data_IF_372920894233
#
_entry.id   IF_372920894233
#
_cell.length_a   1.000
_cell.length_b   1.000
_cell.length_c   1.000
_cell.angle_alpha   90.00
_cell.angle_beta   90.00
_cell.angle_gamma   90.00
#
_symmetry.space_group_name_H-M   'P 1'
#
loop_
_entity.id
_entity.type
_entity.pdbx_description
1 polymer ?
#
# COMPACT_ATOMS: atom_id res chain seq x y z
N UNK A 1 9.05 20.89 -12.26
CA UNK A 1 8.60 20.26 -10.91
C UNK A 1 6.66 20.11 -11.38
N UNK A 2 6.40 19.22 -11.08
CA UNK A 2 5.27 18.90 -11.77
C UNK A 2 3.96 19.57 -10.61
N UNK A 3 3.22 19.70 -11.07
CA UNK A 3 2.01 20.82 -10.83
C UNK A 3 0.75 19.81 -9.36
N UNK A 4 1.61 19.07 -9.80
CA UNK A 4 0.60 17.62 -8.95
C UNK A 4 1.29 17.80 -7.00
N UNK A 5 2.28 18.07 -7.40
CA UNK A 5 3.39 18.45 -6.31
C UNK A 5 3.01 19.64 -5.40
N UNK A 6 3.04 20.72 -6.04
CA UNK A 6 2.33 21.97 -5.74
C UNK A 6 1.48 21.32 -4.76
N UNK A 7 0.10 21.00 -5.63
CA UNK A 7 -1.03 20.52 -4.38
C UNK A 7 -0.62 19.56 -3.35
N UNK A 8 0.09 18.75 -3.50
CA UNK A 8 0.19 17.85 -2.18
C UNK A 8 0.93 18.49 -1.29
N UNK A 9 2.34 19.32 -1.32
CA UNK A 9 3.25 20.01 -0.37
C UNK A 9 1.99 21.63 -0.43
N UNK A 10 1.17 21.82 -0.86
CA UNK A 10 0.58 23.03 -0.52
C UNK A 10 -0.44 22.12 0.71
N UNK A 11 -1.21 21.39 0.59
CA UNK A 11 -1.71 20.59 1.64
C UNK A 11 -0.64 20.09 2.81
N UNK A 12 0.46 19.78 2.54
CA UNK A 12 1.56 19.64 3.43
C UNK A 12 2.02 20.81 4.22
N UNK A 13 1.90 22.00 3.43
CA UNK A 13 1.82 23.57 4.47
C UNK A 13 1.15 23.18 5.19
N UNK A 14 0.28 23.23 4.93
CA UNK A 14 -1.16 23.42 5.96
C UNK A 14 -1.37 22.38 6.95
N UNK A 15 -0.48 21.42 6.98
CA UNK A 15 -0.08 20.25 8.18
C UNK A 15 1.22 20.32 8.75
N UNK A 16 2.22 21.07 8.05
CA UNK A 16 3.62 20.76 8.77
C UNK A 16 3.76 22.28 8.91
N UNK A 17 2.55 23.39 8.86
CA UNK A 17 3.02 24.41 9.99
C UNK A 17 1.76 24.23 10.90
N UNK A 18 2.78 23.54 12.49
CA UNK A 18 1.82 23.52 13.29
C UNK A 18 1.79 24.67 13.84
N UNK A 19 0.57 25.60 14.02
CA UNK A 19 -0.05 26.26 14.40
C UNK A 19 -0.38 25.20 15.43
N UNK A 20 1.26 24.66 16.78
CA UNK A 20 1.01 24.47 18.01
C UNK A 20 0.54 25.25 18.95
N UNK A 21 -1.21 25.48 18.80
CA UNK A 21 -1.89 25.99 20.19
C UNK A 21 -2.42 24.64 20.57
N UNK A 22 -1.40 24.45 21.44
CA UNK A 22 -1.78 22.80 22.65
C UNK A 22 -2.57 24.37 23.70
N UNK A 23 -3.40 24.29 23.43
CA UNK A 23 -4.68 24.90 24.74
C UNK A 23 -5.02 23.79 25.45
N UNK A 24 -4.65 23.40 26.58
CA UNK A 24 -4.94 22.31 27.35
C UNK A 24 -5.21 23.02 28.13
N UNK A 25 -6.06 23.30 29.21
CA UNK A 25 -6.22 23.86 30.55
C UNK A 25 -4.52 22.83 31.61
N UNK A 26 -3.89 23.39 31.57
CA UNK A 26 -2.90 22.55 32.79
C UNK A 26 -3.63 22.97 34.28
N UNK A 27 -4.46 23.22 34.32
CA UNK A 27 -5.31 23.77 35.74
C UNK A 27 -5.89 22.78 36.03
N UNK A 28 -6.96 21.89 35.34
CA UNK A 28 -7.78 20.88 35.80
C UNK A 28 -7.10 19.20 35.85
N UNK A 29 -5.69 19.20 35.22
CA UNK A 29 -4.64 18.24 35.62
C UNK A 29 -4.31 18.42 36.89
N UNK A 30 -3.56 19.30 37.25
CA UNK A 30 -3.09 19.58 38.38
C UNK A 30 -3.91 19.17 39.56
N UNK A 31 -5.50 19.90 39.96
CA UNK A 31 -5.86 19.76 40.41
C UNK A 31 -6.49 18.21 40.90
N UNK A 32 -6.77 17.57 39.94
CA UNK A 32 -7.22 16.21 39.74
C UNK A 32 -5.84 15.12 40.21
N UNK A 33 -4.95 15.61 40.47
CA UNK A 33 -3.46 14.87 40.56
C UNK A 33 -3.21 14.94 41.82
N UNK A 34 -3.47 16.13 42.40
CA UNK A 34 -3.48 16.35 43.78
C UNK A 34 -4.18 15.44 44.66
N UNK A 35 -5.35 15.53 44.03
CA UNK A 35 -6.72 14.91 44.97
C UNK A 35 -6.26 13.68 44.88
N UNK A 36 -6.14 13.40 43.63
CA UNK A 36 -5.70 11.29 43.46
C UNK A 36 -4.16 11.45 44.18
N UNK A 37 -3.71 12.20 44.72
CA UNK A 37 -2.23 11.98 45.34
C UNK A 37 -2.55 11.48 47.02
N UNK A 38 -3.73 11.56 47.85
CA UNK A 38 -4.12 11.76 48.74
C UNK A 38 -4.16 10.39 49.60
N UNK A 39 -4.50 9.79 48.11
CA UNK A 39 -5.40 8.30 48.87
C UNK A 39 -4.72 6.49 48.42
N UNK A 40 -3.40 6.57 47.69
CA UNK A 40 -2.62 5.57 47.08
C UNK A 40 -0.83 5.53 47.54
N UNK A 41 -0.70 5.16 48.68
CA UNK A 41 0.72 4.18 48.80
C UNK A 41 0.86 3.33 48.33
N UNK A 42 1.14 3.22 47.11
CA UNK A 42 0.87 1.90 46.03
C UNK A 42 2.63 2.40 45.69
N UNK A 43 3.50 1.54 44.72
CA UNK A 43 4.67 2.13 44.55
C UNK A 43 4.94 2.36 43.21
N UNK A 44 5.60 3.71 43.47
CA UNK A 44 5.10 4.77 42.04
C UNK A 44 6.07 4.56 40.93
N UNK A 45 6.27 3.36 40.45
CA UNK A 45 7.00 3.03 39.33
C UNK A 45 6.26 3.37 38.10
N UNK A 46 5.68 4.52 37.59
CA UNK A 46 5.89 5.65 36.55
C UNK A 46 4.39 5.35 35.51
N UNK A 47 3.10 5.43 36.08
CA UNK A 47 2.15 5.43 35.17
C UNK A 47 2.17 6.47 33.83
N UNK A 48 2.85 7.24 34.36
CA UNK A 48 3.12 8.37 32.71
C UNK A 48 3.90 7.50 32.16
N UNK A 49 4.86 6.73 32.03
CA UNK A 49 5.81 6.16 31.35
C UNK A 49 5.06 4.75 31.02
N UNK A 50 4.45 3.95 31.18
CA UNK A 50 3.11 3.48 31.02
C UNK A 50 1.97 3.73 29.77
N UNK A 51 1.50 5.28 30.24
CA UNK A 51 0.86 5.49 29.15
C UNK A 51 1.64 6.08 27.89
N UNK A 52 2.83 6.76 28.33
CA UNK A 52 3.64 6.91 27.07
C UNK A 52 3.67 5.73 25.86
N UNK A 53 4.31 4.89 26.90
CA UNK A 53 4.47 3.14 26.15
C UNK A 53 3.27 3.14 25.39
N UNK A 54 1.88 2.77 25.89
CA UNK A 54 0.81 2.76 25.13
C UNK A 54 0.44 3.62 23.60
N UNK A 55 0.75 4.49 24.19
CA UNK A 55 0.39 5.99 22.95
C UNK A 55 1.66 5.72 22.00
N UNK A 56 2.88 5.63 22.67
CA UNK A 56 3.70 5.04 21.26
C UNK A 56 2.97 3.84 20.57
N UNK A 57 3.15 2.70 20.84
CA UNK A 57 2.34 1.17 20.31
C UNK A 57 1.09 1.82 19.61
N UNK A 58 0.02 2.29 20.02
CA UNK A 58 -0.83 2.75 19.36
C UNK A 58 -0.64 3.47 18.02
N UNK A 59 0.31 4.39 18.33
CA UNK A 59 1.13 5.32 17.04
C UNK A 59 1.38 4.66 16.14
N UNK A 60 2.12 4.16 16.37
CA UNK A 60 3.24 2.85 15.15
C UNK A 60 2.28 2.07 14.85
N UNK A 61 1.47 0.97 15.39
CA UNK A 61 0.26 0.49 14.81
C UNK A 61 -0.26 1.38 13.87
N UNK A 62 -1.05 2.35 14.29
CA UNK A 62 -2.00 2.70 13.01
C UNK A 62 -0.95 3.52 12.13
N UNK A 63 0.29 3.71 12.41
CA UNK A 63 1.21 4.20 11.30
C UNK A 63 1.89 2.71 10.46
N UNK A 64 2.57 1.87 10.86
CA UNK A 64 3.20 1.06 10.42
C UNK A 64 2.80 -0.15 10.05
N UNK A 65 1.50 -0.84 11.00
CA UNK A 65 0.81 -1.65 10.98
C UNK A 65 -0.76 -1.28 10.09
N UNK A 66 -1.01 0.02 9.77
CA UNK A 66 -2.43 -0.01 9.37
C UNK A 66 -2.19 0.98 7.88
N UNK A 67 -1.65 1.77 8.02
CA UNK A 67 -1.80 3.32 7.27
C UNK A 67 -0.59 2.73 6.08
N UNK A 68 0.27 2.36 6.20
CA UNK A 68 1.41 2.42 5.05
C UNK A 68 0.93 0.99 4.39
N UNK A 69 0.61 -0.69 5.34
CA UNK A 69 -0.27 -1.43 4.07
C UNK A 69 -1.17 -1.08 3.11
N UNK A 70 -2.10 -0.31 4.12
CA UNK A 70 -3.81 -0.14 3.05
C UNK A 70 -2.77 1.31 2.12
N UNK A 71 -1.58 1.68 2.19
CA UNK A 71 -1.31 2.74 0.82
C UNK A 71 -0.72 2.10 0.07
N UNK A 72 -0.09 1.15 0.20
CA UNK A 72 0.57 -0.24 -0.41
C UNK A 72 -0.68 -0.85 -1.44
N UNK A 73 -1.74 -1.65 -0.41
CA UNK A 73 -2.75 -2.22 -1.34
C UNK A 73 -3.51 -0.99 -1.80
N UNK A 74 -3.52 0.51 -1.79
CA UNK A 74 -4.25 1.15 -2.40
C UNK A 74 -3.82 1.38 -4.11
N UNK A 75 -2.39 1.43 -4.05
CA UNK A 75 -1.69 1.76 -5.41
C UNK A 75 -1.62 0.61 -6.31
N UNK A 76 -1.26 -0.28 -5.37
CA UNK A 76 -1.97 -1.60 -6.35
C UNK A 76 -3.04 -1.92 -6.93
N UNK A 77 -4.31 -1.49 -6.71
CA UNK A 77 -5.23 -1.31 -7.21
C UNK A 77 -4.93 -0.89 -8.66
N UNK A 78 -4.36 0.12 -9.14
CA UNK A 78 -3.96 0.74 -10.27
C UNK A 78 -3.35 -0.73 -11.50
N UNK A 79 -3.10 -1.63 -10.77
CA UNK A 79 -2.14 -2.75 -11.89
C UNK A 79 -3.60 -3.60 -12.89
N UNK A 80 -5.10 -3.16 -12.56
CA UNK A 80 -5.91 -3.64 -12.66
C UNK A 80 -6.59 -3.44 -14.12
N UNK A 81 -6.62 -3.94 -15.20
CA UNK A 81 -6.49 -3.92 -16.37
C UNK A 81 -7.38 -2.59 -17.01
N UNK A 82 -8.36 -2.54 -16.14
CA UNK A 82 -9.80 -1.42 -16.45
C UNK A 82 -9.53 0.11 -15.89
N UNK A 83 -8.45 0.12 -15.28
CA UNK A 83 -7.98 1.37 -14.77
C UNK A 83 -8.18 2.69 -15.55
N UNK A 84 -9.23 3.50 -15.61
CA UNK A 84 -9.40 4.52 -16.66
C UNK A 84 -8.19 5.83 -15.77
N UNK A 85 -7.77 6.97 -16.65
CA UNK A 85 -6.39 7.78 -16.39
C UNK A 85 -7.12 8.34 -15.31
N UNK A 86 -8.22 8.73 -14.68
CA UNK A 86 -8.71 9.66 -13.59
C UNK A 86 -8.84 8.29 -12.49
N UNK A 87 -8.81 7.24 -12.89
CA UNK A 87 -9.10 6.43 -11.26
C UNK A 87 -7.54 6.31 -10.41
N UNK A 88 -6.47 5.70 -12.10
CA UNK A 88 -4.99 6.19 -11.64
C UNK A 88 -4.73 7.16 -11.09
N UNK A 89 -5.11 8.67 -11.01
CA UNK A 89 -4.74 9.87 -10.81
C UNK A 89 -5.42 9.38 -9.06
N UNK A 90 -6.51 9.38 -8.99
CA UNK A 90 -6.84 9.19 -7.21
C UNK A 90 -6.50 8.04 -6.86
N UNK A 91 -5.87 7.14 -7.17
CA UNK A 91 -5.16 6.30 -6.17
C UNK A 91 -4.41 6.30 -5.71
N UNK A 92 -3.45 7.12 -7.00
CA UNK A 92 -1.86 7.98 -6.48
C UNK A 92 -1.87 8.72 -5.25
N UNK A 93 -3.17 9.95 -5.27
CA UNK A 93 -3.07 10.95 -4.38
C UNK A 93 -3.37 10.31 -3.07
N UNK A 94 -4.44 8.89 -3.20
CA UNK A 94 -4.73 8.22 -1.80
C UNK A 94 -3.51 7.64 -1.01
N UNK A 95 -2.70 6.96 -2.44
CA UNK A 95 -1.74 6.02 -1.80
C UNK A 95 -0.75 7.77 -1.14
N UNK A 96 -0.46 8.57 -1.83
CA UNK A 96 0.30 9.51 -1.16
C UNK A 96 -0.21 10.08 0.07
N UNK A 97 -1.28 10.78 0.25
CA UNK A 97 -2.36 10.69 1.53
C UNK A 97 -2.12 9.96 2.94
N UNK A 98 -2.10 8.59 2.21
CA UNK A 98 -1.90 8.04 3.25
C UNK A 98 -0.06 7.51 4.38
N UNK A 99 0.60 7.52 3.01
CA UNK A 99 2.07 7.24 2.95
C UNK A 99 2.16 8.99 3.64
N UNK A 100 1.96 9.86 3.40
CA UNK A 100 2.52 10.91 4.08
C UNK A 100 1.61 11.21 5.85
N UNK A 101 0.59 10.30 5.96
CA UNK A 101 -0.16 10.85 7.41
C UNK A 101 0.67 9.17 8.20
N UNK A 102 1.01 8.21 7.43
CA UNK A 102 1.70 7.21 8.18
C UNK A 102 3.14 8.14 8.77
N UNK A 103 4.25 8.74 7.63
CA UNK A 103 5.27 9.07 7.97
C UNK A 103 5.01 9.83 9.31
N UNK A 104 3.85 11.06 9.20
CA UNK A 104 3.64 11.86 10.57
C UNK A 104 3.42 11.31 12.00
N UNK A 105 2.64 10.35 12.09
CA UNK A 105 2.43 9.53 13.22
C UNK A 105 3.54 8.79 13.23
N UNK A 106 4.64 7.80 12.15
CA UNK A 106 5.65 7.19 12.60
C UNK A 106 6.77 8.06 13.46
N UNK A 107 6.39 9.47 13.19
CA UNK A 107 7.31 10.87 13.83
C UNK A 107 6.91 11.01 14.75
N UNK A 108 5.97 11.08 14.86
CA UNK A 108 5.59 11.32 16.59
C UNK A 108 5.25 10.06 17.33
N UNK A 109 5.65 8.78 17.22
CA UNK A 109 5.70 7.90 18.10
C UNK A 109 7.52 7.49 18.03
N UNK A 110 8.45 8.21 17.17
CA UNK A 110 9.60 8.34 17.23
C UNK A 110 9.90 9.46 18.21
N UNK A 111 8.80 10.72 18.25
CA UNK A 111 9.41 11.52 19.03
C UNK A 111 9.22 11.34 19.91
N UNK A 112 8.46 10.67 20.41
CA UNK A 112 7.95 9.94 22.13
C UNK A 112 8.77 9.06 22.63
N UNK A 113 9.16 8.24 21.39
CA UNK A 113 9.92 7.04 22.08
C UNK A 113 11.88 7.82 22.58
N UNK A 114 11.85 8.56 22.00
CA UNK A 114 13.24 9.65 21.89
C UNK A 114 13.17 10.16 23.14
N UNK A 115 12.48 10.87 23.60
CA UNK A 115 11.79 11.97 25.12
C UNK A 115 11.50 10.69 26.12
N UNK A 116 10.76 9.87 26.04
CA UNK A 116 9.92 9.21 27.44
C UNK A 116 10.94 8.06 27.54
N UNK A 117 11.90 7.40 26.45
CA UNK A 117 12.13 5.97 27.08
C UNK A 117 13.56 6.05 27.37
N UNK A 118 13.85 4.57 27.77
CA UNK A 118 15.54 4.45 27.50
C UNK A 118 16.11 3.54 26.50
N UNK A 119 16.64 4.50 26.07
CA UNK A 119 16.92 4.01 24.46
C UNK A 119 18.75 3.02 24.44
N UNK A 120 18.39 2.22 25.40
CA UNK A 120 19.84 0.98 25.44
C UNK A 120 19.84 0.45 24.51
N UNK A 121 18.98 0.24 23.48
CA UNK A 121 18.83 -0.56 21.80
C UNK A 121 19.22 -1.80 22.23
N UNK A 122 18.90 -2.79 23.39
CA UNK A 122 19.43 -3.79 24.30
C UNK A 122 18.21 -5.25 23.48
N UNK A 123 17.27 -4.70 22.74
CA UNK A 123 16.19 -5.14 22.72
C UNK A 123 15.62 -5.03 20.91
N UNK A 124 15.71 -6.32 20.40
CA UNK A 124 15.44 -6.52 19.22
C UNK A 124 14.00 -5.49 18.37
N UNK A 125 13.10 -5.20 19.33
CA UNK A 125 12.75 -4.17 18.80
C UNK A 125 13.06 -2.77 18.42
N UNK A 126 13.77 -2.12 19.21
CA UNK A 126 14.58 -0.99 19.41
C UNK A 126 14.93 -1.16 18.49
N UNK A 127 16.01 -1.63 17.74
CA UNK A 127 17.20 -2.05 16.81
C UNK A 127 16.70 -1.63 15.37
N UNK A 128 15.32 -2.95 15.64
CA UNK A 128 14.18 -2.45 13.94
C UNK A 128 13.67 -1.46 13.99
N UNK A 129 13.08 -0.86 15.41
CA UNK A 129 12.46 0.52 15.14
C UNK A 129 13.26 1.66 14.50
N UNK A 130 14.39 1.82 15.41
CA UNK A 130 15.75 2.81 15.01
C UNK A 130 15.71 2.44 13.26
N UNK A 131 16.15 1.76 12.73
CA UNK A 131 16.43 1.49 11.32
C UNK A 131 14.98 1.68 10.84
N UNK A 132 14.02 0.98 11.03
CA UNK A 132 12.67 1.57 10.30
C UNK A 132 12.27 3.38 10.30
N UNK A 133 12.67 3.88 11.31
CA UNK A 133 12.60 6.03 11.34
C UNK A 133 13.47 6.31 10.39
N UNK A 134 14.74 5.24 9.94
CA UNK A 134 15.60 5.81 9.33
C UNK A 134 14.93 5.51 7.86
N UNK A 135 14.59 4.35 7.74
CA UNK A 135 14.69 3.99 5.88
C UNK A 135 12.76 4.65 5.75
N UNK A 136 11.95 4.65 6.72
CA UNK A 136 10.35 5.46 6.51
C UNK A 136 10.91 6.91 5.59
N UNK A 137 11.32 7.49 6.42
CA UNK A 137 12.15 8.88 5.59
C UNK A 137 12.71 8.61 4.29
N UNK A 138 13.81 7.58 4.29
CA UNK A 138 14.55 7.51 2.54
C UNK A 138 13.87 7.10 1.66
N UNK A 139 12.28 6.14 1.91
CA UNK A 139 11.62 5.79 1.49
C UNK A 139 10.31 7.15 1.10
N UNK A 140 9.92 7.98 1.92
CA UNK A 140 9.36 9.14 2.06
C UNK A 140 10.15 10.32 0.87
N UNK A 141 11.19 10.51 0.79
CA UNK A 141 12.25 11.72 -0.10
C UNK A 141 12.00 10.72 -1.67
N UNK A 142 12.57 9.20 -1.51
CA UNK A 142 12.57 8.99 -2.34
C UNK A 142 11.27 8.68 -3.55
N UNK A 143 9.90 9.19 -3.12
CA UNK A 143 8.81 9.57 -3.25
C UNK A 143 8.58 10.81 -4.08
N UNK A 144 9.10 11.78 -3.35
CA UNK A 144 9.22 13.21 -3.74
C UNK A 144 10.01 13.23 -5.18
N UNK A 145 10.99 12.48 -5.12
CA UNK A 145 12.01 12.29 -6.44
C UNK A 145 11.38 11.64 -7.59
N UNK A 146 10.40 11.34 -7.64
CA UNK A 146 9.94 10.16 -8.56
C UNK A 146 9.63 10.93 -9.96
N UNK A 147 10.62 10.07 -11.01
CA UNK A 147 11.20 10.86 -12.41
C UNK A 147 10.09 10.80 -13.48
N UNK A 148 9.82 11.51 -14.35
CA UNK A 148 8.84 11.57 -15.25
C UNK A 148 8.26 10.40 -15.96
N UNK A 149 7.14 10.77 -16.29
CA UNK A 149 6.95 9.23 -17.09
C UNK A 149 7.61 9.34 -18.65
N UNK A 150 7.95 8.49 -19.03
CA UNK A 150 9.02 7.76 -20.53
C UNK A 150 10.24 8.24 -19.79
N UNK A 151 10.93 8.01 -18.66
CA UNK A 151 12.51 8.46 -18.47
C UNK A 151 12.67 7.14 -18.44
N UNK A 152 13.95 7.02 -18.89
CA UNK A 152 15.05 5.47 -18.02
C UNK A 152 15.32 5.07 -16.62
N UNK A 153 15.09 6.26 -16.18
CA UNK A 153 14.85 6.06 -14.59
C UNK A 153 13.94 5.60 -13.56
N UNK A 154 12.64 5.74 -14.39
CA UNK A 154 11.66 5.61 -13.81
C UNK A 154 11.34 4.04 -13.45
N UNK A 155 11.85 3.36 -14.33
CA UNK A 155 11.79 1.96 -14.00
C UNK A 155 12.40 1.22 -12.88
N UNK A 156 13.42 1.67 -12.93
CA UNK A 156 14.76 1.47 -11.76
C UNK A 156 14.22 2.26 -10.27
N UNK A 157 13.81 3.69 -10.81
CA UNK A 157 13.12 4.15 -9.24
C UNK A 157 11.89 3.09 -8.85
N UNK A 158 10.85 2.76 -9.89
CA UNK A 158 10.03 1.89 -9.68
C UNK A 158 10.58 0.95 -8.81
N UNK A 159 11.15 0.15 -9.09
CA UNK A 159 12.01 -1.50 -8.40
C UNK A 159 12.35 -1.23 -6.74
N UNK A 160 13.39 0.04 -7.07
CA UNK A 160 13.60 0.41 -5.51
C UNK A 160 12.63 0.86 -5.00
N UNK A 161 12.10 1.81 -5.44
CA UNK A 161 10.82 2.48 -4.23
C UNK A 161 9.73 1.24 -3.88
N UNK A 162 9.53 0.57 -4.85
CA UNK A 162 8.89 -0.82 -4.62
C UNK A 162 9.28 -1.74 -3.53
N UNK A 163 10.43 -1.89 -3.87
CA UNK A 163 10.99 -3.11 -2.84
C UNK A 163 11.54 -2.57 -1.37
N UNK A 164 11.94 -1.50 -0.87
CA UNK A 164 12.13 -0.64 0.03
C UNK A 164 10.56 -0.79 0.91
N UNK A 165 9.70 0.16 0.15
CA UNK A 165 8.53 0.26 0.90
C UNK A 165 8.08 -1.18 1.47
N UNK A 166 7.99 -2.29 0.50
CA UNK A 166 7.62 -3.39 0.42
C UNK A 166 8.67 -4.05 1.88
N UNK A 167 9.77 -3.56 1.98
CA UNK A 167 10.38 -4.12 3.05
C UNK A 167 10.41 -3.46 4.40
N UNK A 168 9.86 -1.84 4.37
CA UNK A 168 9.29 -1.68 5.64
C UNK A 168 8.00 -1.98 5.99
N UNK A 169 6.94 -2.16 5.01
CA UNK A 169 5.94 -2.77 5.58
C UNK A 169 6.49 -3.72 6.53
N UNK A 170 6.69 -5.16 6.03
CA UNK A 170 7.43 -6.27 6.37
C UNK A 170 7.98 -5.68 7.30
N UNK A 171 8.93 -5.20 7.97
CA UNK A 171 10.42 -4.71 8.60
C UNK A 171 8.89 -3.99 9.87
N UNK A 172 7.88 -3.41 9.28
CA UNK A 172 7.03 -2.82 10.43
C UNK A 172 6.30 -3.78 11.15
N UNK A 173 5.52 -5.03 10.63
CA UNK A 173 4.64 -5.90 10.73
C UNK A 173 5.67 -6.49 11.89
N UNK A 174 6.84 -7.06 11.92
CA UNK A 174 7.73 -7.33 12.86
C UNK A 174 8.14 -7.20 13.99
N UNK A 175 8.48 -5.75 13.62
CA UNK A 175 8.50 -4.14 14.62
C UNK A 175 7.02 -4.67 15.62
N UNK A 176 5.94 -3.93 15.28
CA UNK A 176 4.98 -4.35 16.08
C UNK A 176 4.68 -5.98 16.74
N UNK A 177 5.14 -6.82 16.43
CA UNK A 177 4.64 -8.01 17.00
C UNK A 177 5.95 -7.82 18.30
N UNK A 178 7.15 -8.07 17.97
CA UNK A 178 8.53 -7.45 19.30
C UNK A 178 8.13 -6.48 19.68
N UNK A 179 7.56 -5.64 19.65
CA UNK A 179 6.75 -4.24 20.56
C UNK A 179 5.86 -4.64 21.30
N UNK A 180 4.75 -5.57 21.13
CA UNK A 180 3.64 -6.18 21.93
C UNK A 180 4.67 -6.90 23.07
N UNK A 181 5.60 -8.04 22.41
CA UNK A 181 6.55 -8.85 22.98
C UNK A 181 6.86 -7.95 24.79
N UNK A 182 8.23 -7.00 24.03
CA UNK A 182 8.55 -5.84 24.73
C UNK A 182 7.68 -5.57 25.75
N UNK A 183 6.41 -4.79 25.46
CA UNK A 183 5.17 -4.36 26.30
C UNK A 183 4.81 -5.17 27.28
N UNK A 184 4.59 -6.79 27.11
CA UNK A 184 4.26 -7.46 27.90
C UNK A 184 5.52 -7.36 29.08
N UNK A 185 6.61 -7.36 28.79
CA UNK A 185 7.75 -8.24 29.63
C UNK A 185 8.13 -6.56 30.62
N UNK A 186 7.74 -5.26 30.05
CA UNK A 186 7.76 -4.06 30.54
C UNK A 186 6.46 -3.75 31.48
N UNK A 187 5.56 -4.39 31.35
CA UNK A 187 4.66 -4.04 32.09
C UNK A 187 3.59 -5.17 32.84
N UNK A 188 3.95 -6.46 32.66
CA UNK A 188 3.62 -7.53 32.43
C UNK A 188 1.59 -8.03 32.22
N UNK A 189 0.98 -7.07 31.59
CA UNK A 189 -0.02 -6.85 31.06
C UNK A 189 -0.32 -7.98 29.60
N UNK A 190 -1.11 -8.34 29.92
CA UNK A 190 -2.02 -9.54 28.69
C UNK A 190 -2.00 -8.99 27.63
N UNK A 191 -1.34 -9.31 26.32
CA UNK A 191 -1.14 -8.62 25.09
C UNK A 191 -2.19 -9.37 24.21
N UNK A 192 -2.59 -10.64 24.51
CA UNK A 192 -3.02 -11.62 23.58
C UNK A 192 -4.53 -10.95 22.89
N UNK A 193 -5.45 -9.71 23.56
CA UNK A 193 -6.46 -9.30 22.50
C UNK A 193 -5.58 -8.16 21.42
N UNK A 194 -4.72 -8.17 21.78
CA UNK A 194 -4.24 -6.85 20.92
C UNK A 194 -3.71 -7.77 19.69
N UNK A 195 -2.64 -8.80 19.89
CA UNK A 195 -1.90 -10.09 19.03
C UNK A 195 -3.21 -10.50 18.09
N UNK A 196 -4.40 -11.22 18.60
CA UNK A 196 -5.30 -11.09 18.14
C UNK A 196 -5.94 -10.39 16.97
N UNK A 197 -6.27 -9.21 17.53
CA UNK A 197 -6.82 -7.94 16.51
C UNK A 197 -5.50 -7.35 15.45
N UNK A 198 -3.90 -7.74 15.83
CA UNK A 198 -3.19 -6.95 14.81
C UNK A 198 -3.25 -8.13 13.54
N UNK A 199 -3.23 -9.53 13.88
CA UNK A 199 -3.15 -10.73 13.73
C UNK A 199 -3.91 -10.92 12.49
N UNK A 200 -5.44 -10.97 13.09
CA UNK A 200 -6.51 -10.55 12.36
C UNK A 200 -6.48 -9.79 10.82
N UNK A 201 -6.44 -8.38 11.03
CA UNK A 201 -5.71 -7.25 10.82
C UNK A 201 -4.53 -7.61 9.52
N UNK A 202 -3.68 -8.51 9.86
CA UNK A 202 -2.93 -8.59 8.98
C UNK A 202 -3.43 -9.21 7.82
N UNK A 203 -4.43 -10.63 8.62
CA UNK A 203 -4.66 -11.89 7.22
C UNK A 203 -5.66 -11.28 6.75
N UNK A 204 -6.82 -9.87 6.93
CA UNK A 204 -7.53 -9.52 6.52
C UNK A 204 -6.59 -8.78 5.16
N UNK A 205 -5.91 -8.17 5.58
CA UNK A 205 -4.63 -7.34 4.74
C UNK A 205 -4.26 -7.99 3.61
N UNK A 206 -3.69 -9.03 3.68
CA UNK A 206 -3.36 -10.43 3.36
C UNK A 206 -4.21 -11.11 2.25
N UNK A 207 -5.16 -11.24 3.06
CA UNK A 207 -6.72 -12.03 1.78
C UNK A 207 -6.72 -10.74 0.67
N UNK A 208 -6.97 -9.42 1.24
CA UNK A 208 -7.25 -8.70 0.45
C UNK A 208 -6.47 -8.80 -0.82
N UNK A 209 -4.78 -8.63 -0.55
CA UNK A 209 -3.82 -8.34 -1.28
C UNK A 209 -3.94 -9.58 -1.96
N UNK A 210 -3.91 -10.42 -1.91
CA UNK A 210 -4.32 -11.77 -2.57
C UNK A 210 -5.60 -11.80 -3.69
N UNK A 211 -6.88 -11.68 -3.83
CA UNK A 211 -7.81 -11.50 -3.70
C UNK A 211 -7.55 -10.38 -4.88
N UNK A 212 -7.25 -9.50 -4.91
CA UNK A 212 -7.02 -8.06 -6.14
C UNK A 212 -6.64 -8.89 -7.41
N UNK A 213 -5.28 -9.76 -6.91
CA UNK A 213 -4.52 -10.45 -8.74
C UNK A 213 -5.92 -11.23 -9.06
N UNK A 214 -6.62 -11.66 -8.34
CA UNK A 214 -7.86 -13.13 -9.00
C UNK A 214 -9.27 -11.97 -9.21
N UNK A 215 -9.00 -10.28 -8.89
CA UNK A 215 -10.14 -10.00 -8.80
C UNK A 215 -11.33 -10.28 -10.77
N UNK A 216 -9.80 -9.45 -11.57
CA UNK A 216 -10.49 -9.98 -13.18
C UNK A 216 -10.86 -11.42 -13.85
N UNK A 217 -10.34 -12.38 -13.16
CA UNK A 217 -10.29 -13.93 -13.41
C UNK A 217 -11.48 -14.25 -12.77
N UNK A 218 -12.18 -13.78 -11.88
CA UNK A 218 -13.50 -13.78 -11.24
C UNK A 218 -14.09 -13.60 -11.98
N UNK A 219 -14.62 -12.21 -11.99
CA UNK A 219 -15.21 -11.50 -13.10
C UNK A 219 -15.58 -12.25 -14.33
N UNK A 220 -14.34 -12.54 -15.17
CA UNK A 220 -13.97 -12.99 -16.70
C UNK A 220 -14.83 -14.54 -16.49
N UNK A 221 -15.02 -15.09 -15.56
CA UNK A 221 -15.60 -16.57 -15.21
C UNK A 221 -17.46 -16.19 -14.84
N UNK A 222 -17.67 -15.48 -14.13
CA UNK A 222 -19.47 -14.71 -14.20
C UNK A 222 -19.91 -14.87 -15.42
N UNK A 223 -19.24 -14.44 -16.75
CA UNK A 223 -19.86 -13.79 -18.18
C UNK A 223 -20.43 -14.83 -19.22
N UNK A 224 -19.76 -15.77 -18.46
CA UNK A 224 -19.82 -17.33 -19.66
C UNK A 224 -21.58 -18.24 -19.11
N UNK A 225 -22.47 -17.21 -19.31
CA UNK A 225 -23.57 -17.90 -18.71
C UNK A 225 -25.35 -17.50 -19.63
N UNK A 226 -24.62 -16.25 -20.09
CA UNK A 226 -25.71 -15.18 -21.00
C UNK A 226 -26.02 -14.87 -22.28
N UNK A 227 -25.05 -15.53 -23.39
CA UNK A 227 -25.17 -15.13 -24.36
C UNK A 227 -25.27 -16.09 -26.08
N UNK A 228 -25.91 -17.37 -25.24
CA UNK A 228 -26.61 -18.55 -25.89
C UNK A 228 -28.01 -18.56 -26.82
N UNK A 229 -28.56 -17.30 -26.71
CA UNK A 229 -30.22 -18.23 -26.66
C UNK A 229 -30.51 -16.59 -27.37
N UNK A 230 -30.17 -15.61 -28.69
CA UNK A 230 -31.28 -15.26 -29.39
C UNK A 230 -29.43 -15.01 -30.95
N UNK A 231 -30.17 -15.48 -31.94
CA UNK A 231 -29.60 -15.81 -33.17
C UNK A 231 -30.69 -16.44 -34.01
N UNK A 232 -31.52 -16.06 -34.06
CA UNK A 232 -32.86 -16.36 -35.28
C UNK A 232 -32.20 -15.76 -36.50
N UNK A 233 -31.93 -17.34 -37.43
CA UNK A 233 -31.40 -16.39 -38.54
C UNK A 233 -33.09 -15.99 -40.00
N UNK A 234 -32.71 -14.80 -40.08
CA UNK A 234 -33.14 -14.45 -41.22
C UNK A 234 -33.11 -15.25 -42.61
N UNK A 235 -33.98 -15.72 -43.02
CA UNK A 235 -33.88 -16.24 -44.61
C UNK A 235 -34.03 -15.45 -45.75
N UNK A 236 -33.32 -14.86 -45.74
CA UNK A 236 -33.48 -13.89 -47.27
C UNK A 236 -33.47 -14.40 -48.34
N UNK A 237 -34.26 -14.70 -49.38
CA UNK A 237 -34.48 -15.67 -50.57
C UNK A 237 -34.14 -14.97 -51.83
N UNK A 238 -32.80 -14.21 -52.34
CA UNK A 238 -32.59 -14.04 -53.13
C UNK A 238 -32.01 -14.64 -54.57
N UNK A 239 -32.56 -14.94 -55.55
CA UNK A 239 -32.81 -16.02 -57.01
C UNK A 239 -31.20 -15.15 -57.84
N UNK A 240 -30.43 -16.20 -58.04
CA UNK A 240 -29.20 -16.06 -59.01
C UNK A 240 -29.15 -15.68 -59.77
N UNK A 241 -28.20 -14.68 -60.54
CA UNK A 241 -27.72 -14.25 -61.45
C UNK A 241 -26.27 -14.69 -62.07
N UNK A 242 -25.59 -15.64 -63.13
CA UNK A 242 -24.90 -16.00 -63.23
C UNK A 242 -23.10 -15.44 -63.02
N UNK A 243 -22.37 -16.16 -62.89
CA UNK A 243 -20.96 -16.20 -63.42
C UNK A 243 -19.72 -15.52 -63.22
N UNK A 244 -18.75 -16.03 -62.51
CA UNK A 244 -17.30 -15.87 -62.69
C UNK A 244 -16.35 -15.34 -61.59
N UNK A 245 -15.64 -16.25 -61.14
CA UNK A 245 -13.86 -16.10 -60.74
C UNK A 245 -14.23 -15.99 -59.04
N UNK A 246 -13.94 -17.18 -58.46
CA UNK A 246 -13.18 -17.56 -57.30
C UNK A 246 -11.76 -16.62 -57.12
N UNK A 247 -11.98 -15.37 -55.77
CA UNK A 247 -10.63 -15.70 -54.83
C UNK A 247 -10.89 -14.67 -53.86
N UNK A 248 -11.71 -15.36 -52.70
CA UNK A 248 -12.21 -14.67 -51.25
C UNK A 248 -11.02 -14.39 -50.60
N UNK A 249 -10.71 -13.29 -50.65
CA UNK A 249 -8.94 -12.76 -49.63
C UNK A 249 -10.48 -12.07 -48.25
N UNK A 250 -10.46 -12.92 -47.23
CA UNK A 250 -10.37 -12.71 -45.97
C UNK A 250 -9.74 -12.08 -45.41
N UNK A 251 -9.47 -10.68 -45.30
CA UNK A 251 -8.59 -9.75 -44.10
C UNK A 251 -9.95 -10.37 -42.73
N UNK A 252 -8.65 -11.40 -41.63
CA UNK A 252 -9.02 -11.30 -40.57
C UNK A 252 -8.84 -10.32 -39.57
N UNK A 253 -9.61 -9.99 -39.09
CA UNK A 253 -9.68 -8.82 -37.72
C UNK A 253 -8.77 -9.38 -36.85
N UNK A 254 -7.85 -8.81 -36.52
CA UNK A 254 -6.87 -8.78 -35.43
C UNK A 254 -6.88 -9.70 -34.47
N UNK A 255 -6.83 -10.71 -33.86
CA UNK A 255 -6.76 -11.83 -33.01
C UNK A 255 -5.36 -11.39 -32.34
N UNK A 256 -5.70 -10.67 -31.28
CA UNK A 256 -4.72 -10.22 -30.22
C UNK A 256 -3.96 -11.32 -29.83
N UNK A 257 -2.42 -11.80 -30.19
CA UNK A 257 -1.62 -12.63 -30.10
C UNK A 257 -1.12 -12.11 -28.45
N UNK A 258 -0.73 -12.78 -27.67
CA UNK A 258 -0.11 -12.69 -26.16
C UNK A 258 1.97 -13.61 -27.50
N UNK A 259 2.81 -12.79 -26.36
CA UNK A 259 3.65 -12.91 -26.61
C UNK A 259 4.36 -14.36 -26.63
N UNK A 260 3.87 -15.31 -26.59
CA UNK A 260 4.09 -16.60 -27.19
C UNK A 260 3.97 -16.53 -28.52
N UNK A 261 3.27 -16.55 -29.07
CA UNK A 261 2.07 -16.47 -30.78
C UNK A 261 3.08 -15.83 -31.63
N UNK A 262 3.88 -14.44 -30.40
CA UNK A 262 4.86 -13.51 -31.80
C UNK A 262 5.88 -14.23 -31.88
N UNK A 263 6.35 -15.06 -30.93
CA UNK A 263 7.77 -15.97 -30.94
C UNK A 263 7.68 -16.98 -31.57
N UNK A 264 6.70 -17.93 -31.90
CA UNK A 264 6.52 -19.03 -32.39
C UNK A 264 6.22 -18.22 -34.13
N UNK A 265 5.50 -17.29 -34.04
CA UNK A 265 5.56 -16.70 -35.60
C UNK A 265 6.77 -16.03 -36.65
N UNK A 266 7.49 -15.68 -35.51
CA UNK A 266 9.11 -15.29 -36.01
C UNK A 266 9.61 -15.92 -36.23
N UNK A 267 10.00 -17.16 -35.71
CA UNK A 267 10.79 -18.20 -35.33
C UNK A 267 10.68 -19.51 -36.88
N UNK A 268 9.12 -19.40 -37.28
CA UNK A 268 9.31 -20.21 -38.53
C UNK A 268 8.87 -19.32 -39.87
N UNK A 269 8.67 -18.11 -39.84
CA UNK A 269 9.27 -16.97 -40.86
C UNK A 269 10.53 -17.28 -41.12
N UNK A 270 11.68 -16.97 -40.14
CA UNK A 270 13.11 -17.24 -40.44
C UNK A 270 13.48 -18.51 -40.47
N UNK A 271 12.43 -19.48 -40.45
CA UNK A 271 13.12 -20.78 -41.42
C UNK A 271 12.66 -21.33 -42.56
N UNK A 272 11.78 -20.12 -43.52
CA UNK A 272 11.17 -20.30 -44.42
C UNK A 272 11.85 -19.07 -45.37
N UNK A 273 12.89 -18.26 -44.70
CA UNK A 273 13.66 -17.70 -45.39
C UNK A 273 15.27 -18.11 -45.80
N UNK A 274 15.39 -18.91 -44.51
CA UNK A 274 16.81 -19.83 -45.19
C UNK A 274 16.71 -21.15 -45.45
N UNK A 275 15.56 -21.83 -46.04
CA UNK A 275 14.82 -22.94 -46.90
C UNK A 275 14.89 -21.90 -48.59
N UNK A 276 15.11 -21.05 -48.88
CA UNK A 276 14.83 -20.62 -50.00
C UNK A 276 16.32 -20.40 -50.79
N UNK A 277 17.64 -20.51 -50.06
CA UNK A 277 19.04 -20.52 -50.74
C UNK A 277 19.44 -22.23 -51.00
#
# INVERSE_FOLDING_TARGET
MNKYWLQITSVLTSFVFPHFIVCLSNEDIQLNSQLISINQHVPKVNSHRIFDIEIHGILLWASMGFLMPAGILTIRLSNTEECSTTKLKILFYVHGTLQVLSVVLATAGAVLSIKSFENLFNNTHQRIGLALYIAVYVQFFMGFRRPMRGSKGRSVWYFFHWLLGTTICLAGIINTYTGLNAYNQRTSKPISLWTIIFTAQISFMGLFYLFQDKWEYIQKQGVILDNNETITPQVEIVVPQNDEQKMIMRTESGRKSNALGTFFSRHNVLNKLFQQN
#
